data_IF_285391990456
#
_entry.id   IF_285391990456
#
_cell.length_a   1.000
_cell.length_b   1.000
_cell.length_c   1.000
_cell.angle_alpha   90.00
_cell.angle_beta   90.00
_cell.angle_gamma   90.00
#
_symmetry.space_group_name_H-M   'P 1'
#
loop_
_entity.id
_entity.type
_entity.pdbx_description
1 polymer ?
#
# COMPACT_ATOMS: atom_id res chain seq x y z
N UNK A 1 0.78 13.61 -10.56
CA UNK A 1 -0.11 13.53 -9.54
C UNK A 1 -1.39 14.44 -10.15
N UNK A 2 -2.54 14.34 -9.97
CA UNK A 2 -3.84 15.22 -10.27
C UNK A 2 -3.45 16.42 -9.75
N UNK A 3 -3.87 17.32 -10.42
CA UNK A 3 -3.94 18.94 -10.15
C UNK A 3 -4.74 19.32 -8.85
N UNK A 4 -6.31 18.47 -9.03
CA UNK A 4 -6.84 18.61 -8.04
C UNK A 4 -6.89 17.60 -6.56
N UNK A 5 -6.37 16.65 -6.50
CA UNK A 5 -5.76 16.06 -6.10
C UNK A 5 -4.76 16.34 -5.01
N UNK A 6 -3.68 17.47 -5.80
CA UNK A 6 -2.66 18.15 -5.56
C UNK A 6 -3.14 19.07 -4.13
N UNK A 7 -3.82 19.85 -4.68
CA UNK A 7 -4.96 20.61 -3.49
C UNK A 7 -5.81 20.24 -2.49
N UNK A 8 -6.51 19.45 -2.63
CA UNK A 8 -6.98 18.72 -1.46
C UNK A 8 -5.59 18.26 -0.38
N UNK A 9 -4.49 17.70 -0.78
CA UNK A 9 -3.47 17.01 0.45
C UNK A 9 -3.38 18.32 0.62
N UNK A 10 -2.51 19.91 0.04
CA UNK A 10 -2.11 21.54 0.70
C UNK A 10 -3.07 21.35 1.36
N UNK A 11 -4.57 21.19 1.45
CA UNK A 11 -5.66 21.81 2.48
C UNK A 11 -5.25 20.77 3.65
N UNK A 12 -5.38 19.33 3.86
CA UNK A 12 -4.90 18.65 4.34
C UNK A 12 -3.22 18.99 5.46
N UNK A 13 -2.48 18.77 4.97
CA UNK A 13 -1.06 18.96 5.24
C UNK A 13 -0.48 20.25 4.78
N UNK A 14 -0.80 21.42 6.01
CA UNK A 14 -0.57 22.34 5.57
C UNK A 14 1.08 22.71 6.46
N UNK A 15 1.81 23.65 6.09
CA UNK A 15 3.13 23.80 6.62
C UNK A 15 3.35 23.54 7.60
N UNK A 16 2.34 23.91 8.77
CA UNK A 16 2.53 23.68 10.12
C UNK A 16 2.09 23.00 10.48
N UNK A 17 1.79 21.66 9.91
CA UNK A 17 0.93 20.47 10.75
C UNK A 17 1.92 20.11 11.56
N UNK A 18 1.09 19.18 12.44
CA UNK A 18 2.17 17.99 13.49
C UNK A 18 2.32 16.89 12.66
N UNK A 19 3.36 16.54 12.48
CA UNK A 19 4.34 15.38 11.61
C UNK A 19 3.96 14.25 11.85
N UNK A 20 3.08 14.17 13.06
CA UNK A 20 2.27 12.87 13.45
C UNK A 20 0.89 12.63 13.08
N UNK A 21 0.58 13.87 12.38
CA UNK A 21 -0.78 13.86 11.55
C UNK A 21 -0.61 12.51 9.87
N UNK A 22 -1.56 11.68 10.04
CA UNK A 22 -1.64 10.63 9.12
C UNK A 22 -2.40 11.22 7.75
N UNK A 23 -2.28 10.65 6.75
CA UNK A 23 -3.15 11.13 5.16
C UNK A 23 -3.15 9.41 4.97
N UNK A 24 -4.42 9.61 4.64
CA UNK A 24 -4.68 8.05 4.17
C UNK A 24 -4.16 7.78 2.27
N UNK A 25 -3.87 6.57 2.15
CA UNK A 25 -3.90 6.64 0.64
C UNK A 25 -4.45 6.54 -0.15
N UNK A 26 -6.17 5.89 0.55
CA UNK A 26 -7.01 6.28 -0.49
C UNK A 26 -8.33 6.70 0.37
N UNK A 27 -8.20 7.92 -0.11
CA UNK A 27 -9.46 8.98 0.58
C UNK A 27 -10.61 8.70 0.00
N UNK A 28 -11.18 7.60 -0.60
CA UNK A 28 -12.46 7.45 -1.23
C UNK A 28 -13.14 6.41 -0.08
N UNK A 29 -12.32 5.66 0.15
CA UNK A 29 -12.80 4.21 1.01
C UNK A 29 -12.18 3.94 2.40
N UNK A 30 -11.56 4.93 2.89
CA UNK A 30 -10.96 4.81 4.01
C UNK A 30 -9.98 3.86 4.75
N UNK A 31 -11.37 3.29 5.18
CA UNK A 31 -11.22 1.82 6.05
C UNK A 31 -11.41 0.85 5.64
N UNK A 32 -11.95 0.72 4.41
CA UNK A 32 -12.58 -0.19 3.45
C UNK A 32 -11.14 -1.43 3.03
N UNK A 33 -11.32 -2.37 2.75
CA UNK A 33 -10.30 -3.52 2.49
C UNK A 33 -10.79 -3.81 0.70
N UNK A 34 -10.29 -3.04 0.07
CA UNK A 34 -11.25 -2.81 -1.81
C UNK A 34 -9.95 -3.03 -2.93
N UNK A 35 -10.12 -2.23 -3.95
CA UNK A 35 -9.48 -2.41 -4.73
C UNK A 35 -9.67 -0.95 -5.77
N UNK A 36 -10.10 0.47 -4.81
CA UNK A 36 -10.03 1.80 -4.92
C UNK A 36 -8.77 2.06 -5.15
N UNK A 37 -7.59 1.63 -3.92
CA UNK A 37 -6.14 2.12 -4.43
C UNK A 37 -5.93 2.23 -5.79
N UNK A 38 -6.20 1.05 -6.61
CA UNK A 38 -5.94 0.65 -7.70
C UNK A 38 -6.39 1.58 -9.06
N UNK A 39 -7.42 2.67 -8.83
CA UNK A 39 -8.75 2.99 -9.43
C UNK A 39 -8.41 4.59 -9.50
N UNK A 40 -7.75 4.91 -8.37
CA UNK A 40 -7.28 6.19 -7.60
C UNK A 40 -5.66 6.85 -8.49
N UNK A 41 -4.81 5.39 -8.58
CA UNK A 41 -3.75 5.12 -9.55
C UNK A 41 -4.35 5.75 -11.30
N UNK A 42 -5.12 5.23 -11.65
CA UNK A 42 -5.60 5.62 -12.85
C UNK A 42 -5.93 7.10 -13.00
N UNK A 43 -6.97 7.25 -12.01
CA UNK A 43 -6.88 8.83 -11.84
C UNK A 43 -5.94 9.91 -11.63
N UNK A 44 -4.51 8.92 -11.46
CA UNK A 44 -3.38 10.31 -11.48
C UNK A 44 -3.50 10.60 -9.78
N UNK A 45 -4.10 9.80 -8.81
CA UNK A 45 -4.22 10.63 -7.59
C UNK A 45 -3.19 9.61 -6.50
N UNK A 46 -2.10 9.00 -6.74
CA UNK A 46 -1.48 8.34 -5.94
C UNK A 46 -0.63 9.45 -5.11
N UNK A 47 -0.84 8.99 -3.44
CA UNK A 47 -0.42 9.87 -2.35
C UNK A 47 1.20 10.16 -2.80
N UNK A 48 2.22 9.00 -2.93
CA UNK A 48 3.69 9.12 -2.76
C UNK A 48 3.59 8.86 -4.74
N UNK A 49 5.02 9.30 -4.81
CA UNK A 49 5.84 9.36 -6.18
C UNK A 49 5.76 7.84 -6.48
N UNK A 50 6.00 6.51 -5.46
CA UNK A 50 5.85 5.80 -5.29
C UNK A 50 4.93 4.51 -5.98
N UNK A 51 3.64 5.11 -5.21
CA UNK A 51 2.62 4.96 -5.58
C UNK A 51 2.28 5.34 -7.09
N UNK A 52 2.19 6.54 -7.70
CA UNK A 52 1.88 6.63 -8.82
C UNK A 52 2.44 5.90 -10.17
N UNK A 53 4.06 5.31 -9.65
CA UNK A 53 4.77 4.75 -10.88
C UNK A 53 4.41 3.55 -10.69
N UNK A 54 3.41 3.19 -10.67
CA UNK A 54 2.75 1.55 -10.16
C UNK A 54 2.13 1.63 -11.44
N UNK A 55 1.47 3.24 -11.84
CA UNK A 55 0.76 3.04 -13.08
C UNK A 55 1.04 3.51 -14.04
N UNK A 56 2.48 4.41 -13.70
CA UNK A 56 3.54 5.02 -14.69
C UNK A 56 3.97 4.85 -16.07
N UNK A 57 4.63 3.06 -15.13
CA UNK A 57 5.37 2.61 -15.51
C UNK A 57 4.61 1.47 -16.17
N UNK A 58 4.94 1.18 -17.93
CA UNK A 58 4.15 0.30 -18.95
C UNK A 58 4.57 -1.24 -18.14
N UNK A 59 5.46 -1.35 -17.42
CA UNK A 59 5.79 -2.88 -16.79
C UNK A 59 4.49 -3.55 -16.08
N UNK A 60 3.96 -2.14 -14.86
CA UNK A 60 3.33 -2.59 -13.86
C UNK A 60 1.73 -2.16 -14.01
N UNK A 61 1.86 -1.16 -14.97
CA UNK A 61 0.11 -0.77 -15.60
C UNK A 61 -0.79 -1.89 -15.70
N UNK A 62 -0.43 -2.60 -16.16
CA UNK A 62 -1.52 -3.94 -16.74
C UNK A 62 -1.94 -4.62 -15.61
N UNK A 63 -1.09 -4.90 -14.17
CA UNK A 63 -1.66 -5.24 -13.95
C UNK A 63 -2.35 -4.58 -12.93
N UNK A 64 -1.99 -3.20 -12.46
CA UNK A 64 -3.23 -2.00 -11.91
C UNK A 64 -4.53 -1.77 -12.88
N UNK A 65 -4.45 -1.87 -13.97
CA UNK A 65 -5.32 -1.69 -14.52
C UNK A 65 -6.47 -3.04 -13.94
N UNK A 66 -6.27 -4.38 -14.48
CA UNK A 66 -6.50 -6.00 -13.86
C UNK A 66 -7.13 -5.51 -12.88
N UNK A 67 -6.59 -5.05 -11.64
CA UNK A 67 -7.05 -5.08 -10.26
C UNK A 67 -8.39 -3.41 -10.34
N UNK A 68 -7.93 -2.90 -10.87
CA UNK A 68 -8.80 -1.49 -10.69
C UNK A 68 -10.57 -2.10 -11.28
N UNK A 69 -10.36 -3.23 -12.10
CA UNK A 69 -11.44 -3.57 -12.96
C UNK A 69 -12.01 -4.83 -11.78
N UNK A 70 -11.55 -5.28 -11.21
CA UNK A 70 -11.38 -7.21 -10.58
C UNK A 70 -10.76 -7.16 -9.19
N UNK A 71 -11.79 -6.64 -8.22
CA UNK A 71 -12.09 -6.78 -6.75
C UNK A 71 -11.36 -8.09 -6.32
N UNK A 72 -12.14 -9.14 -6.83
CA UNK A 72 -12.01 -10.69 -6.40
C UNK A 72 -10.86 -10.56 -7.13
N UNK A 73 -10.08 -10.82 -8.04
CA UNK A 73 -8.79 -11.06 -8.72
C UNK A 73 -7.75 -9.93 -8.14
N UNK A 74 -7.66 -9.08 -7.31
CA UNK A 74 -7.20 -8.05 -6.17
C UNK A 74 -7.27 -8.86 -4.92
N UNK A 75 -8.04 -9.49 -4.30
CA UNK A 75 -7.91 -9.82 -2.95
C UNK A 75 -7.47 -11.22 -3.28
N UNK A 76 -7.46 -12.00 -4.26
CA UNK A 76 -6.71 -13.35 -4.24
C UNK A 76 -5.08 -13.15 -4.48
N UNK A 77 -4.62 -12.15 -5.28
CA UNK A 77 -3.12 -11.81 -5.28
C UNK A 77 -2.64 -11.49 -3.85
N UNK A 78 -3.24 -10.30 -3.60
CA UNK A 78 -3.07 -9.52 -2.21
C UNK A 78 -3.19 -11.53 -0.70
N UNK A 79 -4.17 -12.04 -0.94
CA UNK A 79 -3.90 -13.22 0.21
C UNK A 79 -2.62 -14.36 -0.56
N UNK A 80 -2.20 -14.13 -1.79
CA UNK A 80 -1.19 -14.77 -1.81
C UNK A 80 0.44 -14.07 -1.48
N UNK A 81 0.12 -12.79 -1.68
CA UNK A 81 1.42 -12.03 -1.16
C UNK A 81 1.79 -12.04 -0.11
N UNK A 82 0.61 -11.44 0.80
CA UNK A 82 0.77 -11.67 2.33
C UNK A 82 0.79 -13.41 2.94
N UNK A 83 0.54 -13.96 2.53
CA UNK A 83 1.43 -15.44 3.24
C UNK A 83 2.41 -15.28 2.58
N UNK A 84 2.81 -15.40 1.29
CA UNK A 84 4.35 -15.26 1.01
C UNK A 84 5.19 -13.97 1.96
N UNK A 85 4.67 -13.06 2.64
CA UNK A 85 5.43 -12.37 3.06
C UNK A 85 5.65 -12.83 4.22
N UNK A 86 4.33 -13.33 5.04
CA UNK A 86 4.71 -13.84 6.24
C UNK A 86 5.33 -15.12 6.25
N UNK A 87 5.59 -15.36 5.45
CA UNK A 87 6.81 -16.78 5.07
C UNK A 87 8.24 -16.83 4.74
N UNK A 88 8.66 -14.99 4.79
CA UNK A 88 9.97 -14.45 4.11
C UNK A 88 10.87 -14.35 5.42
N UNK A 89 11.78 -15.19 5.48
CA UNK A 89 12.75 -15.29 6.41
C UNK A 89 12.51 -15.86 7.83
N UNK A 90 11.61 -16.50 7.64
CA UNK A 90 11.17 -17.84 9.05
C UNK A 90 12.34 -18.54 9.00
N UNK A 91 12.52 -18.66 10.08
CA UNK A 91 13.38 -19.93 10.65
C UNK A 91 12.76 -21.12 11.37
N UNK A 92 12.89 -21.85 11.31
CA UNK A 92 12.42 -23.29 11.82
C UNK A 92 13.06 -24.58 12.21
N UNK A 93 12.81 -25.02 13.32
CA UNK A 93 13.65 -26.22 14.10
C UNK A 93 15.40 -25.75 13.99
N UNK A 94 16.09 -26.38 14.23
CA UNK A 94 17.68 -25.65 14.70
C UNK A 94 18.26 -24.75 13.87
N UNK A 95 17.44 -24.30 12.75
CA UNK A 95 17.96 -22.82 12.06
C UNK A 95 17.48 -21.50 12.68
N UNK A 96 16.88 -21.29 13.78
CA UNK A 96 16.56 -20.08 14.47
C UNK A 96 16.88 -20.21 16.37
N UNK A 97 15.99 -19.47 17.02
CA UNK A 97 16.33 -19.13 18.55
C UNK A 97 14.88 -19.06 18.78
N UNK A 98 14.90 -19.64 19.98
CA UNK A 98 12.91 -19.48 20.39
C UNK A 98 13.71 -18.57 21.50
N UNK A 99 13.14 -17.43 22.02
CA UNK A 99 13.22 -16.06 22.33
C UNK A 99 12.22 -16.14 23.81
N UNK A 100 13.09 -16.43 24.85
CA UNK A 100 12.20 -15.82 26.30
C UNK A 100 11.69 -14.56 26.10
N UNK A 101 12.25 -13.49 25.99
CA UNK A 101 11.50 -12.04 25.97
C UNK A 101 12.21 -11.84 23.71
N UNK A 102 10.98 -11.82 23.06
CA UNK A 102 11.22 -11.48 22.22
C UNK A 102 12.19 -10.26 21.43
N UNK A 103 12.70 -9.39 22.21
CA UNK A 103 13.29 -8.19 22.36
C UNK A 103 14.95 -8.35 22.27
N UNK A 104 15.20 -9.45 23.00
CA UNK A 104 16.52 -9.84 23.25
C UNK A 104 16.66 -10.90 22.54
N UNK A 105 18.17 -11.45 22.02
CA UNK A 105 18.53 -12.64 21.96
C UNK A 105 18.69 -13.10 23.46
N UNK A 106 18.73 -14.68 23.23
CA UNK A 106 19.24 -15.42 24.44
C UNK A 106 20.63 -15.78 24.57
#
# INVERSE_FOLDING_TARGET
>A
MNPSYAAQLRLQCPANIDPRVAVFMDPATLVAFDNQYFKNLQGGKGLLASDQVLYSDPRSRPTVDAWAQNSVAFNRAFVTAMTKLGRVGVKTGAQGNIRRNCAVLN
#
